data_IF_932291905729
#
_entry.id   IF_932291905729
#
_cell.length_a   1.000
_cell.length_b   1.000
_cell.length_c   1.000
_cell.angle_alpha   90.00
_cell.angle_beta   90.00
_cell.angle_gamma   90.00
#
_symmetry.space_group_name_H-M   'P 1'
#
loop_
_entity.id
_entity.type
_entity.pdbx_description
1 polymer ?
#
# COMPACT_ATOMS: atom_id res chain seq x y z
N UNK A 1 72.26 -20.68 9.14
CA UNK A 1 70.86 -20.80 9.04
C UNK A 1 70.67 -20.88 7.34
N UNK A 2 70.52 -21.83 6.59
CA UNK A 2 69.87 -22.11 5.17
C UNK A 2 68.65 -22.02 4.86
N UNK A 3 68.03 -20.91 4.15
CA UNK A 3 67.01 -21.26 3.13
C UNK A 3 67.35 -20.94 1.73
N UNK A 4 66.32 -21.15 1.45
CA UNK A 4 66.69 -21.63 -0.43
C UNK A 4 65.50 -20.93 -0.84
N UNK A 5 66.52 -20.49 -2.44
CA UNK A 5 66.28 -19.77 -3.30
C UNK A 5 64.53 -20.71 -4.57
N UNK A 6 63.92 -19.81 -4.54
CA UNK A 6 62.60 -20.42 -5.49
C UNK A 6 62.23 -19.17 -6.54
N UNK A 7 62.90 -19.11 -7.58
CA UNK A 7 62.32 -19.38 -8.64
C UNK A 7 61.21 -18.98 -9.50
N UNK A 8 61.11 -18.29 -10.21
CA UNK A 8 60.18 -17.89 -11.75
C UNK A 8 59.46 -18.92 -12.45
N UNK A 9 58.41 -18.30 -13.02
CA UNK A 9 58.22 -18.89 -14.64
C UNK A 9 57.44 -19.90 -14.72
N UNK A 10 56.22 -20.26 -15.75
CA UNK A 10 55.49 -18.90 -16.86
C UNK A 10 53.78 -19.30 -16.12
N UNK A 11 53.10 -18.20 -16.92
CA UNK A 11 52.04 -18.23 -17.82
C UNK A 11 50.92 -19.54 -18.31
N UNK A 12 49.66 -19.35 -18.25
CA UNK A 12 48.76 -19.69 -19.39
C UNK A 12 47.75 -19.03 -18.65
N UNK A 13 47.22 -18.30 -20.24
CA UNK A 13 45.96 -17.67 -20.56
C UNK A 13 44.85 -18.81 -20.72
N UNK A 14 43.32 -18.74 -19.57
CA UNK A 14 42.88 -19.93 -19.99
C UNK A 14 41.55 -19.05 -20.51
N UNK A 15 41.21 -18.90 -21.67
CA UNK A 15 39.85 -18.46 -22.64
C UNK A 15 38.97 -19.67 -22.32
N UNK A 16 37.90 -19.34 -21.23
CA UNK A 16 36.95 -20.52 -21.53
C UNK A 16 35.62 -19.58 -21.46
N UNK A 17 34.68 -19.99 -22.68
CA UNK A 17 33.78 -19.13 -22.75
C UNK A 17 32.54 -20.31 -22.25
N UNK A 18 32.03 -19.94 -21.28
CA UNK A 18 30.82 -20.01 -20.70
C UNK A 18 29.63 -19.67 -21.29
N UNK A 19 29.17 -20.08 -21.94
CA UNK A 19 27.44 -19.49 -22.15
C UNK A 19 26.18 -20.05 -21.03
N UNK A 20 26.22 -19.12 -20.30
CA UNK A 20 25.69 -19.34 -18.54
C UNK A 20 24.42 -18.61 -18.69
N UNK A 21 23.21 -19.17 -18.97
CA UNK A 21 21.85 -18.99 -19.12
C UNK A 21 21.37 -18.08 -18.27
N UNK A 22 21.03 -16.67 -18.69
CA UNK A 22 20.61 -15.86 -17.59
C UNK A 22 19.16 -16.28 -17.52
N UNK A 23 19.19 -17.08 -16.42
CA UNK A 23 17.90 -17.44 -15.59
C UNK A 23 17.16 -16.37 -15.08
N UNK A 24 16.12 -15.78 -16.53
CA UNK A 24 15.19 -14.76 -15.14
C UNK A 24 14.29 -15.68 -14.52
N UNK A 25 14.90 -15.60 -13.47
CA UNK A 25 14.27 -16.16 -12.32
C UNK A 25 13.71 -14.47 -11.66
N UNK A 26 13.08 -14.00 -11.40
CA UNK A 26 11.82 -14.56 -11.06
C UNK A 26 11.69 -13.70 -9.82
N UNK A 27 10.86 -12.93 -9.96
CA UNK A 27 9.77 -11.94 -9.09
C UNK A 27 8.79 -11.72 -9.71
N UNK A 28 7.89 -12.73 -10.13
CA UNK A 28 6.41 -12.41 -10.44
C UNK A 28 5.77 -11.08 -9.38
N UNK A 29 5.75 -9.83 -9.53
CA UNK A 29 4.89 -9.58 -8.58
C UNK A 29 3.63 -10.05 -8.44
N UNK A 30 3.38 -10.50 -7.34
CA UNK A 30 1.61 -10.86 -7.29
C UNK A 30 0.80 -9.55 -7.31
N UNK A 31 1.07 -8.46 -7.19
CA UNK A 31 0.80 -7.34 -7.23
C UNK A 31 -0.43 -6.90 -8.30
N UNK A 32 0.59 -7.28 -9.73
CA UNK A 32 0.16 -7.04 -10.52
C UNK A 32 -1.00 -8.22 -11.85
N UNK A 33 -1.65 -9.41 -10.87
CA UNK A 33 -1.91 -10.48 -11.07
C UNK A 33 -3.49 -10.09 -11.37
N UNK A 34 -4.20 -9.16 -10.36
CA UNK A 34 -5.34 -9.35 -9.99
C UNK A 34 -6.48 -7.76 -11.14
N UNK A 35 -7.49 -8.18 -11.34
CA UNK A 35 -8.62 -7.55 -11.92
C UNK A 35 -8.83 -6.28 -11.38
N UNK A 36 -8.45 -4.89 -12.36
CA UNK A 36 -8.35 -3.79 -11.52
C UNK A 36 -9.92 -3.23 -10.86
N UNK A 37 -10.82 -4.02 -11.13
CA UNK A 37 -11.53 -3.80 -9.64
C UNK A 37 -11.59 -3.88 -8.68
N UNK A 38 -10.68 -5.40 -8.57
CA UNK A 38 -10.38 -5.67 -7.24
C UNK A 38 -9.87 -4.20 -6.47
N UNK A 39 -8.77 -4.03 -6.74
CA UNK A 39 -8.50 -2.28 -6.57
C UNK A 39 -9.01 -1.65 -5.88
N UNK A 40 -10.45 -1.45 -7.29
CA UNK A 40 -11.47 -0.49 -7.12
C UNK A 40 -12.33 -0.38 -5.60
N UNK A 41 -12.87 -1.66 -5.51
CA UNK A 41 -13.57 -2.27 -4.74
C UNK A 41 -12.56 -1.98 -3.01
N UNK A 42 -11.21 -2.03 -2.60
CA UNK A 42 -10.59 -1.72 -2.05
C UNK A 42 -10.57 -0.36 -1.65
N UNK A 43 -10.43 0.76 -2.91
CA UNK A 43 -10.41 1.92 -2.84
C UNK A 43 -12.07 2.58 -2.33
N UNK A 44 -12.52 2.02 -3.12
CA UNK A 44 -14.64 2.31 -2.32
C UNK A 44 -14.65 2.12 -0.81
N UNK A 45 -13.93 0.81 -0.53
CA UNK A 45 -13.77 0.35 1.04
C UNK A 45 -13.02 1.59 1.88
N UNK A 46 -12.05 2.37 1.51
CA UNK A 46 -11.37 2.74 1.67
C UNK A 46 -11.50 4.76 1.97
N UNK A 47 -12.22 4.63 0.57
CA UNK A 47 -13.29 6.09 0.85
C UNK A 47 -14.35 6.06 1.92
N UNK A 48 -15.08 5.04 2.29
CA UNK A 48 -16.00 4.81 3.17
C UNK A 48 -15.55 5.13 5.14
N UNK A 49 -14.12 4.89 4.72
CA UNK A 49 -13.69 4.66 6.35
C UNK A 49 -13.55 6.34 6.67
N UNK A 50 -13.64 7.37 5.56
CA UNK A 50 -13.48 8.52 5.56
C UNK A 50 -14.52 9.37 5.45
N UNK A 51 -15.64 8.94 4.93
CA UNK A 51 -17.05 9.38 5.26
C UNK A 51 -17.89 9.20 6.67
N UNK A 52 -17.42 9.00 7.49
CA UNK A 52 -17.97 8.46 8.64
C UNK A 52 -18.04 10.71 9.01
N UNK A 53 -19.24 10.18 10.34
CA UNK A 53 -19.50 11.26 11.23
C UNK A 53 -18.26 11.74 11.81
N UNK A 54 -17.43 12.23 11.76
CA UNK A 54 -15.92 13.00 12.50
C UNK A 54 -16.64 12.73 14.17
N UNK A 55 -16.52 11.65 14.99
CA UNK A 55 -16.91 11.40 16.36
C UNK A 55 -15.53 12.64 17.02
N UNK A 56 -15.53 14.10 16.37
CA UNK A 56 -14.88 15.02 17.60
C UNK A 56 -15.32 14.87 18.93
N UNK A 57 -14.30 14.92 20.09
CA UNK A 57 -14.28 14.45 21.37
C UNK A 57 -15.64 15.98 21.89
N UNK A 58 -16.73 15.36 21.59
CA UNK A 58 -17.50 16.44 22.40
C UNK A 58 -19.52 16.08 22.00
N UNK A 59 -19.53 15.51 21.09
CA UNK A 59 -21.01 14.98 21.71
C UNK A 59 -21.58 14.86 22.57
N UNK A 60 -21.95 15.85 22.76
CA UNK A 60 -23.73 15.87 23.87
C UNK A 60 -24.59 16.56 22.57
N UNK A 61 -25.56 15.16 21.82
CA UNK A 61 -26.03 15.28 21.46
C UNK A 61 -27.46 16.37 22.29
N UNK A 62 -27.71 17.57 21.41
CA UNK A 62 -28.84 17.88 21.68
C UNK A 62 -28.80 19.25 21.70
N UNK A 63 -28.71 20.02 20.38
CA UNK A 63 -28.95 20.78 20.00
C UNK A 63 -28.82 21.07 18.26
N UNK A 64 -30.22 21.54 17.38
CA UNK A 64 -29.67 21.59 16.22
C UNK A 64 -28.12 22.75 15.50
N UNK A 65 -27.51 22.01 14.85
CA UNK A 65 -26.30 22.96 14.45
C UNK A 65 -27.10 24.01 13.63
N UNK A 66 -26.80 25.09 14.30
CA UNK A 66 -26.84 27.00 14.47
C UNK A 66 -26.01 26.55 12.96
N UNK A 67 -26.41 27.06 12.19
CA UNK A 67 -25.78 27.27 10.09
C UNK A 67 -24.88 27.93 10.66
N UNK A 68 -23.68 27.77 11.04
CA UNK A 68 -22.25 28.82 10.68
C UNK A 68 -22.94 29.59 9.59
N UNK A 69 -23.35 30.29 8.76
CA UNK A 69 -23.61 31.32 7.52
C UNK A 69 -22.05 31.84 7.69
N UNK A 70 -21.05 31.20 7.29
CA UNK A 70 -19.97 32.22 6.69
C UNK A 70 -20.56 32.86 5.33
N UNK A 71 -20.12 34.26 5.05
CA UNK A 71 -21.30 34.54 3.99
C UNK A 71 -19.87 33.91 2.78
N UNK A 72 -20.94 34.22 1.83
CA UNK A 72 -19.81 33.25 0.61
C UNK A 72 -18.83 34.25 0.23
N UNK A 73 -17.52 34.53 0.00
CA UNK A 73 -16.38 34.97 -0.51
C UNK A 73 -16.94 35.22 -2.08
N UNK A 74 -16.86 36.39 -2.42
CA UNK A 74 -16.82 37.09 -3.91
C UNK A 74 -15.83 36.15 -4.39
N UNK A 75 -16.18 34.88 -4.97
CA UNK A 75 -14.28 35.13 -5.55
C UNK A 75 -14.82 33.24 -5.57
N UNK A 76 -15.04 32.19 -5.21
CA UNK A 76 -15.19 30.76 -4.85
C UNK A 76 -15.95 30.28 -5.89
N UNK A 77 -16.48 30.51 -7.07
CA UNK A 77 -17.37 30.67 -7.91
C UNK A 77 -16.79 29.00 -8.77
N UNK A 78 -15.70 28.75 -8.51
CA UNK A 78 -14.80 28.16 -9.36
C UNK A 78 -13.82 27.13 -9.03
N UNK A 79 -14.26 26.76 -7.74
CA UNK A 79 -13.78 25.51 -6.88
C UNK A 79 -14.38 24.80 -7.54
N UNK A 80 -14.37 24.16 -8.79
CA UNK A 80 -14.55 22.66 -9.29
C UNK A 80 -13.85 21.75 -8.27
N UNK A 81 -14.37 21.54 -7.04
CA UNK A 81 -13.80 20.60 -6.18
C UNK A 81 -14.35 19.29 -7.10
N UNK A 82 -13.24 18.14 -7.30
CA UNK A 82 -13.56 17.40 -8.29
C UNK A 82 -14.75 16.25 -7.84
N UNK A 83 -15.39 15.79 -8.42
CA UNK A 83 -16.79 14.85 -8.01
C UNK A 83 -16.05 14.16 -7.31
N UNK A 84 -16.33 14.29 -6.11
CA UNK A 84 -16.63 12.98 -5.41
C UNK A 84 -16.66 11.49 -5.41
N UNK A 85 -15.99 10.84 -5.81
CA UNK A 85 -16.72 9.37 -6.47
C UNK A 85 -17.10 8.38 -5.28
N UNK A 86 -18.42 8.19 -5.66
CA UNK A 86 -19.49 7.87 -4.56
C UNK A 86 -19.32 6.55 -4.08
N UNK A 87 -19.64 6.52 -2.85
CA UNK A 87 -19.29 5.21 -2.14
C UNK A 87 -20.40 3.94 -1.82
N UNK A 88 -20.22 2.73 -2.71
CA UNK A 88 -21.05 1.63 -1.82
C UNK A 88 -20.79 1.21 -1.18
N UNK A 89 -22.06 1.76 -0.06
CA UNK A 89 -21.84 1.15 1.55
C UNK A 89 -21.80 -0.54 1.23
N UNK A 90 -22.42 -0.77 0.87
CA UNK A 90 -22.70 -2.31 0.76
C UNK A 90 -21.57 -3.00 0.61
N UNK A 91 -20.76 -2.86 -0.74
CA UNK A 91 -20.25 -3.23 -0.88
C UNK A 91 -18.74 -2.95 0.17
N UNK A 92 -18.46 -1.71 0.20
CA UNK A 92 -17.80 -1.39 1.59
C UNK A 92 -17.96 -1.87 3.05
N UNK A 93 -19.08 -2.54 3.47
CA UNK A 93 -19.43 -3.06 4.79
C UNK A 93 -18.70 -4.40 4.64
N UNK A 94 -19.02 -5.14 3.29
CA UNK A 94 -18.41 -6.51 2.81
C UNK A 94 -17.06 -6.43 3.26
N UNK A 95 -16.30 -5.66 2.58
CA UNK A 95 -14.63 -5.28 2.65
C UNK A 95 -14.02 -5.17 4.03
N UNK A 96 -15.22 -4.55 4.58
CA UNK A 96 -14.72 -3.78 5.84
C UNK A 96 -15.04 -5.30 7.03
N UNK A 97 -15.96 -6.01 6.74
CA UNK A 97 -15.98 -7.05 7.91
C UNK A 97 -14.71 -8.32 7.70
N UNK A 98 -14.41 -8.21 6.29
CA UNK A 98 -13.28 -8.74 5.52
C UNK A 98 -11.95 -8.43 6.64
N UNK A 99 -11.58 -7.46 6.51
CA UNK A 99 -10.58 -6.67 7.01
C UNK A 99 -10.90 -7.05 8.75
N UNK A 100 -11.64 -6.59 9.35
CA UNK A 100 -11.89 -7.00 10.62
C UNK A 100 -11.55 -8.73 11.09
N UNK A 101 -11.16 -9.49 10.26
CA UNK A 101 -10.76 -10.61 10.39
C UNK A 101 -9.15 -10.90 10.66
N UNK A 102 -8.82 -9.76 10.00
CA UNK A 102 -7.31 -9.79 9.47
C UNK A 102 -6.08 -9.81 10.98
N UNK A 103 -4.96 -10.35 11.20
CA UNK A 103 -4.16 -10.07 12.00
C UNK A 103 -4.20 -8.81 12.27
N UNK A 104 -4.09 -7.98 13.70
CA UNK A 104 -3.74 -6.76 13.78
C UNK A 104 -2.25 -6.06 12.95
N UNK A 105 -1.37 -6.64 12.73
CA UNK A 105 -0.32 -6.44 11.52
C UNK A 105 -0.86 -6.01 10.64
N UNK A 106 -1.82 -7.55 9.76
CA UNK A 106 -2.28 -7.03 8.45
C UNK A 106 -2.68 -5.78 8.24
N UNK A 107 -3.68 -5.51 9.40
CA UNK A 107 -4.76 -4.71 9.51
C UNK A 107 -4.06 -3.35 9.33
N UNK A 108 -2.80 -3.20 10.03
CA UNK A 108 -2.11 -2.33 9.66
C UNK A 108 -1.09 -2.17 8.28
N UNK A 109 -1.02 -2.53 7.44
CA UNK A 109 -0.75 -2.60 6.43
C UNK A 109 -1.16 -2.48 5.48
N UNK A 110 -2.86 -2.96 5.41
CA UNK A 110 -3.98 -1.96 4.76
C UNK A 110 -4.24 -0.78 5.16
N UNK A 111 -4.38 -0.42 6.00
CA UNK A 111 -4.23 1.00 6.09
C UNK A 111 -3.26 1.69 5.71
N UNK A 112 -2.29 1.86 6.17
CA UNK A 112 -1.08 2.22 5.75
C UNK A 112 -0.83 2.31 3.93
N UNK A 113 -1.73 1.45 3.20
CA UNK A 113 -1.47 1.58 2.04
C UNK A 113 -2.59 1.95 1.39
N UNK A 114 -3.94 2.05 1.95
CA UNK A 114 -5.17 2.49 1.65
C UNK A 114 -5.78 3.40 2.39
N UNK A 115 -5.74 3.47 3.11
CA UNK A 115 -6.49 4.92 4.08
C UNK A 115 -5.35 6.04 4.35
N UNK A 116 -4.69 5.65 5.19
CA UNK A 116 -3.28 6.46 5.82
C UNK A 116 -2.37 6.57 5.08
N UNK A 117 -2.37 6.76 3.76
CA UNK A 117 -1.45 7.05 2.54
C UNK A 117 -0.80 8.42 2.70
N UNK A 118 -1.51 9.50 3.07
CA UNK A 118 -1.09 10.92 3.60
C UNK A 118 -0.31 11.23 4.83
N UNK A 119 -0.71 10.17 5.52
CA UNK A 119 0.63 10.02 6.86
C UNK A 119 2.43 9.96 6.25
N UNK A 120 2.14 9.71 5.11
CA UNK A 120 3.29 9.08 4.73
C UNK A 120 4.32 9.96 3.76
N UNK A 121 3.34 10.99 3.49
CA UNK A 121 3.60 11.76 2.69
C UNK A 121 3.71 11.80 1.27
N UNK A 122 3.87 12.49 0.20
CA UNK A 122 4.30 12.32 -1.08
C UNK A 122 5.64 11.78 -1.66
N UNK A 123 5.62 10.63 -0.88
CA UNK A 123 6.91 10.10 -1.21
C UNK A 123 6.46 8.94 -2.30
N UNK A 124 7.41 8.76 -3.32
CA UNK A 124 7.33 7.86 -4.32
C UNK A 124 6.86 6.41 -3.62
N UNK A 125 5.98 5.73 -4.24
CA UNK A 125 5.40 4.56 -3.40
C UNK A 125 6.20 3.47 -2.87
N UNK A 126 7.40 2.80 -3.73
CA UNK A 126 8.21 2.64 -2.60
C UNK A 126 8.55 2.36 -1.87
N UNK A 127 8.88 4.01 -1.66
CA UNK A 127 9.42 4.71 -0.60
C UNK A 127 8.52 4.94 0.38
N UNK A 128 7.18 4.68 0.19
CA UNK A 128 5.97 4.80 0.91
C UNK A 128 6.31 3.72 2.02
N UNK A 129 6.00 2.84 0.70
CA UNK A 129 5.88 1.27 1.87
C UNK A 129 7.20 0.84 2.39
N UNK A 130 8.52 1.39 2.44
CA UNK A 130 9.63 1.13 3.07
C UNK A 130 9.85 2.12 4.57
N UNK A 131 8.68 3.00 4.23
CA UNK A 131 8.48 3.81 5.74
C UNK A 131 7.52 2.79 6.38
N UNK A 132 6.13 2.57 5.88
CA UNK A 132 5.30 1.90 6.70
C UNK A 132 5.73 0.61 7.33
N UNK A 133 6.58 0.05 6.27
CA UNK A 133 7.78 -0.97 6.89
C UNK A 133 8.19 -0.96 8.53
N UNK A 134 8.62 0.14 8.21
CA UNK A 134 9.63 0.35 9.22
C UNK A 134 8.93 1.40 10.58
N UNK A 135 7.71 1.56 10.10
CA UNK A 135 6.43 2.06 11.31
C UNK A 135 5.57 1.08 11.67
N UNK A 136 5.70 -0.29 11.21
CA UNK A 136 5.11 -1.17 11.24
C UNK A 136 5.21 -1.98 12.06
N UNK A 137 6.76 -2.53 11.81
CA UNK A 137 7.52 -3.05 12.11
C UNK A 137 7.91 -4.58 11.50
N UNK A 138 7.42 -4.68 10.10
CA UNK A 138 7.42 -5.74 9.13
C UNK A 138 8.60 -5.53 7.90
N UNK A 139 8.85 -6.56 7.74
CA UNK A 139 9.49 -6.86 6.15
C UNK A 139 8.88 -6.13 5.21
N UNK A 140 9.65 -5.87 4.29
CA UNK A 140 8.78 -5.34 2.94
C UNK A 140 8.27 -7.11 1.82
N UNK A 141 8.88 -8.08 2.17
CA UNK A 141 8.41 -9.17 1.66
C UNK A 141 7.16 -9.66 2.08
N UNK A 142 7.29 -9.85 3.57
CA UNK A 142 6.11 -9.59 4.34
C UNK A 142 4.65 -8.91 4.03
N UNK A 143 4.87 -7.71 3.85
CA UNK A 143 4.02 -6.59 3.54
C UNK A 143 3.62 -6.42 2.08
N UNK A 144 3.91 -6.67 1.29
CA UNK A 144 3.82 -7.61 0.06
C UNK A 144 2.80 -8.54 -0.27
N UNK A 145 3.21 -9.67 0.50
CA UNK A 145 2.33 -11.06 0.67
C UNK A 145 1.11 -10.63 1.63
N UNK A 146 0.84 -9.42 2.42
CA UNK A 146 -0.24 -9.23 3.08
C UNK A 146 -1.27 -8.64 2.70
N UNK A 147 -0.40 -7.30 1.45
CA UNK A 147 -1.46 -6.92 0.56
C UNK A 147 -1.84 -8.22 -0.72
N UNK A 148 -1.33 -8.84 -1.39
CA UNK A 148 -1.40 -10.01 -2.02
C UNK A 148 -2.53 -10.61 -1.79
N UNK A 149 -2.34 -11.07 -0.67
CA UNK A 149 -3.46 -11.89 0.36
C UNK A 149 -4.70 -11.61 0.63
N UNK A 150 -4.40 -10.20 0.78
CA UNK A 150 -5.88 -9.33 1.12
C UNK A 150 -6.57 -9.24 -0.36
N UNK A 151 -6.10 -9.05 -1.08
CA UNK A 151 -6.55 -8.76 -2.22
C UNK A 151 -6.88 -9.66 -2.95
N UNK A 152 -6.30 -10.78 -2.68
CA UNK A 152 -7.04 -12.07 -2.96
C UNK A 152 -7.94 -12.84 -2.58
N UNK A 153 -8.46 -12.68 -1.44
CA UNK A 153 -9.35 -12.67 -0.49
C UNK A 153 -10.86 -11.67 -0.73
N UNK A 154 -10.34 -10.05 -1.05
CA UNK A 154 -11.52 -9.41 -2.34
C UNK A 154 -11.77 -10.08 -3.11
N UNK A 155 -10.95 -10.81 -3.99
CA UNK A 155 -11.80 -11.34 -5.73
C UNK A 155 -12.56 -12.03 -5.18
N UNK A 156 -12.00 -12.82 -4.64
CA UNK A 156 -12.66 -14.54 -4.25
C UNK A 156 -14.22 -13.65 -3.17
N UNK A 157 -14.00 -13.05 -2.91
CA UNK A 157 -15.11 -12.69 -1.83
C UNK A 157 -16.98 -12.02 -3.26
N UNK A 158 -16.17 -11.72 -4.62
CA UNK A 158 -17.15 -11.15 -5.66
C UNK A 158 -16.97 -11.97 -7.16
N UNK A 159 -16.36 -13.39 -6.65
CA UNK A 159 -16.45 -14.15 -8.05
C UNK A 159 -17.53 -14.92 -7.38
#
# INVERSE_FOLDING_TARGET
MHMPTISQVPSVAVKSAARGIFTKSGVNSMIDGFPRWVDDEIHNWARSQWEGEWPGPGRALLDEPTVCAFPPQPGHAHDDEPSRIPVNHERARQVHRLYETLPLVEQRVIQAEYTRRAEYGDLPARMRQEKACRVIGVSLPYYKVALGSFKQQVWRMFE
#
